data_IF_185012494718
#
_entry.id   IF_185012494718
#
_cell.length_a   1.000
_cell.length_b   1.000
_cell.length_c   1.000
_cell.angle_alpha   90.00
_cell.angle_beta   90.00
_cell.angle_gamma   90.00
#
_symmetry.space_group_name_H-M   'P 1'
#
loop_
_entity.id
_entity.type
_entity.pdbx_description
1 polymer ?
#
# COMPACT_ATOMS: atom_id res chain seq x y z
N UNK A 1 -24.69 8.61 45.84
CA UNK A 1 -23.51 8.84 44.71
C UNK A 1 -23.81 9.29 43.43
N UNK A 2 -22.50 10.24 43.44
CA UNK A 2 -22.57 11.21 42.23
C UNK A 2 -22.48 10.83 41.25
N UNK A 3 -23.08 10.90 39.86
CA UNK A 3 -23.10 10.83 38.93
C UNK A 3 -21.98 10.61 38.07
N UNK A 4 -21.66 9.00 37.17
CA UNK A 4 -20.43 9.13 36.54
C UNK A 4 -20.82 9.41 35.06
N UNK A 5 -21.59 10.84 34.79
CA UNK A 5 -21.94 11.77 34.22
C UNK A 5 -20.70 11.99 33.72
N UNK A 6 -20.88 11.30 31.86
CA UNK A 6 -19.69 12.21 30.97
C UNK A 6 -19.93 13.23 30.50
N UNK A 7 -19.39 13.94 29.61
CA UNK A 7 -19.21 15.35 29.23
C UNK A 7 -20.81 15.99 28.84
N UNK A 8 -21.15 17.08 29.11
CA UNK A 8 -22.58 17.82 29.34
C UNK A 8 -22.30 19.20 28.53
N UNK A 9 -23.06 19.57 28.24
CA UNK A 9 -23.32 21.30 27.57
C UNK A 9 -24.14 22.12 28.71
N UNK A 10 -23.23 22.75 29.30
CA UNK A 10 -24.38 23.83 30.00
C UNK A 10 -23.90 25.21 29.38
N UNK A 11 -25.12 25.66 29.03
CA UNK A 11 -25.67 26.95 28.58
C UNK A 11 -24.18 27.01 26.60
N UNK A 12 -24.63 25.79 26.21
CA UNK A 12 -23.50 25.78 24.98
C UNK A 12 -22.62 25.62 25.33
N UNK A 13 -22.10 25.43 26.32
CA UNK A 13 -20.25 25.03 26.67
C UNK A 13 -20.16 23.64 27.15
N UNK A 14 -19.28 22.96 26.26
CA UNK A 14 -18.96 21.88 26.97
C UNK A 14 -18.28 21.85 28.37
N UNK A 15 -18.50 21.25 29.37
CA UNK A 15 -17.85 21.17 30.57
C UNK A 15 -17.86 19.41 30.70
N UNK A 16 -16.55 19.43 31.24
CA UNK A 16 -15.85 17.92 32.01
C UNK A 16 -16.10 17.76 33.62
N UNK A 17 -16.75 17.02 33.69
CA UNK A 17 -17.47 17.12 35.15
C UNK A 17 -16.82 16.32 36.42
N UNK A 18 -16.05 15.44 35.74
CA UNK A 18 -15.46 13.72 36.64
C UNK A 18 -14.68 13.43 35.81
N UNK A 19 -12.95 13.33 35.79
CA UNK A 19 -12.57 12.37 34.91
C UNK A 19 -11.41 11.26 35.75
N UNK A 20 -12.11 10.13 35.23
CA UNK A 20 -11.37 8.76 35.68
C UNK A 20 -11.12 7.82 34.82
N UNK A 21 -10.95 6.89 35.30
CA UNK A 21 -10.52 5.49 33.87
C UNK A 21 -12.18 5.04 33.28
N UNK A 22 -12.86 5.37 33.75
CA UNK A 22 -14.57 5.34 33.03
C UNK A 22 -14.90 6.17 32.14
N UNK A 23 -14.55 7.60 32.35
CA UNK A 23 -15.14 8.80 31.59
C UNK A 23 -14.04 9.22 30.55
N UNK A 24 -12.49 9.22 30.84
CA UNK A 24 -11.76 9.75 30.54
C UNK A 24 -11.50 9.66 28.79
N UNK A 25 -12.08 8.21 28.09
CA UNK A 25 -12.11 8.16 26.85
C UNK A 25 -13.34 9.38 26.00
N UNK A 26 -14.72 9.43 26.78
CA UNK A 26 -15.62 10.08 26.16
C UNK A 26 -15.54 11.43 26.45
N UNK A 27 -14.69 11.82 27.68
CA UNK A 27 -14.08 13.16 27.31
C UNK A 27 -12.92 13.81 26.61
N UNK A 28 -12.36 12.86 26.47
CA UNK A 28 -11.50 13.01 25.04
C UNK A 28 -11.89 13.14 24.00
N UNK A 29 -12.48 12.36 23.98
CA UNK A 29 -13.35 12.91 22.45
C UNK A 29 -14.55 14.02 22.27
N UNK A 30 -14.84 14.41 23.41
CA UNK A 30 -15.85 15.47 23.30
C UNK A 30 -15.04 16.81 23.36
N UNK A 31 -14.05 16.90 23.50
CA UNK A 31 -13.09 17.96 24.01
C UNK A 31 -12.36 18.25 22.19
N UNK A 32 -11.91 16.42 21.84
CA UNK A 32 -11.10 16.95 20.65
C UNK A 32 -12.21 17.35 19.13
N UNK A 33 -13.77 17.52 19.52
CA UNK A 33 -14.78 17.30 18.47
C UNK A 33 -15.24 18.75 18.82
N UNK A 34 -14.42 19.66 19.15
CA UNK A 34 -15.37 21.10 19.32
C UNK A 34 -14.84 21.96 17.96
N UNK A 35 -14.60 21.20 16.91
CA UNK A 35 -14.88 21.65 15.86
C UNK A 35 -15.82 21.22 14.47
N UNK A 36 -15.83 21.95 13.38
CA UNK A 36 -17.29 21.60 12.58
C UNK A 36 -15.89 20.29 11.69
N UNK A 37 -15.21 20.24 11.20
CA UNK A 37 -14.55 19.13 10.30
C UNK A 37 -15.20 17.89 10.70
N UNK A 38 -16.36 17.06 10.35
CA UNK A 38 -17.20 15.95 10.39
C UNK A 38 -16.11 14.69 10.20
N UNK A 39 -15.49 14.96 9.22
CA UNK A 39 -14.51 14.02 9.29
C UNK A 39 -13.83 13.61 10.08
N UNK A 40 -13.09 14.66 10.88
CA UNK A 40 -11.93 14.82 11.28
C UNK A 40 -12.03 14.12 13.14
N UNK A 41 -14.07 15.20 12.96
CA UNK A 41 -14.12 14.53 14.40
C UNK A 41 -13.95 12.60 14.31
N UNK A 42 -15.03 12.27 13.24
CA UNK A 42 -14.86 10.76 12.68
C UNK A 42 -13.82 10.12 13.75
N UNK A 43 -12.35 10.46 12.44
CA UNK A 43 -10.88 10.48 12.58
C UNK A 43 -10.74 9.88 14.32
N UNK A 44 -11.04 10.97 14.59
CA UNK A 44 -10.26 11.43 15.53
C UNK A 44 -10.65 10.49 17.26
N UNK A 45 -12.21 10.57 17.40
CA UNK A 45 -13.13 9.59 17.83
C UNK A 45 -12.76 8.07 17.99
N UNK A 46 -12.69 7.57 16.41
CA UNK A 46 -12.41 6.36 16.30
C UNK A 46 -11.09 6.12 17.05
N UNK A 47 -10.12 6.81 16.60
CA UNK A 47 -8.73 6.85 17.05
C UNK A 47 -8.35 6.76 18.71
N UNK A 48 -9.47 7.51 19.13
CA UNK A 48 -9.12 7.77 20.97
C UNK A 48 -9.55 6.87 21.51
N UNK A 49 -10.76 6.05 21.24
CA UNK A 49 -11.64 4.85 21.25
C UNK A 49 -10.55 3.47 21.20
N UNK A 50 -9.80 3.40 20.32
CA UNK A 50 -9.11 2.51 20.07
C UNK A 50 -7.85 2.79 20.86
N UNK A 51 -7.07 3.56 21.18
CA UNK A 51 -6.15 3.87 21.45
C UNK A 51 -6.43 3.93 23.11
N UNK A 52 -7.39 3.95 23.50
CA UNK A 52 -7.95 3.91 25.33
C UNK A 52 -8.46 2.42 25.42
N UNK A 53 -8.59 1.73 24.61
CA UNK A 53 -9.18 0.34 24.47
C UNK A 53 -8.25 -0.85 24.64
N UNK A 54 -6.97 -0.21 23.57
CA UNK A 54 -5.82 -0.81 23.64
C UNK A 54 -5.41 -0.50 24.62
N UNK A 55 -5.11 0.20 25.52
CA UNK A 55 -4.21 0.62 26.75
C UNK A 55 -4.84 -0.28 27.99
N UNK A 56 -6.44 -0.33 28.31
CA UNK A 56 -7.34 -1.02 29.21
C UNK A 56 -7.30 -2.44 28.65
N UNK A 57 -7.37 -3.07 27.33
CA UNK A 57 -7.37 -4.63 27.34
C UNK A 57 -5.86 -4.89 27.75
N UNK A 58 -4.79 -4.46 27.17
CA UNK A 58 -3.27 -4.89 27.69
C UNK A 58 -3.02 -4.58 28.95
N UNK A 59 -3.43 -3.77 29.57
CA UNK A 59 -3.48 -2.80 30.98
C UNK A 59 -2.47 -2.78 31.22
N UNK A 60 -1.87 -1.83 29.95
CA UNK A 60 -0.59 -1.38 29.89
C UNK A 60 0.52 -0.47 31.07
N UNK A 61 1.11 -0.83 31.38
CA UNK A 61 2.03 -0.36 32.28
C UNK A 61 2.58 0.82 31.97
N UNK A 62 3.09 1.45 33.02
CA UNK A 62 4.19 3.15 32.34
C UNK A 62 5.43 2.82 32.10
N UNK A 63 6.20 1.84 32.44
CA UNK A 63 6.94 1.35 31.99
C UNK A 63 7.09 0.60 30.63
N UNK A 64 6.05 0.30 30.42
CA UNK A 64 6.17 -0.28 28.94
C UNK A 64 5.24 1.03 28.12
N UNK A 65 4.69 1.95 28.80
CA UNK A 65 4.10 3.06 27.88
C UNK A 65 5.51 3.96 27.81
N UNK A 66 6.30 4.28 28.59
CA UNK A 66 7.89 4.93 28.28
C UNK A 66 8.76 4.67 27.12
N UNK A 67 8.29 2.54 27.60
CA UNK A 67 9.47 2.43 25.86
C UNK A 67 8.76 2.42 25.33
N UNK A 68 7.38 2.65 24.42
CA UNK A 68 7.13 2.72 23.44
C UNK A 68 6.47 3.70 23.28
N UNK A 69 6.79 5.23 24.06
CA UNK A 69 6.80 6.90 23.70
C UNK A 69 8.53 6.62 23.28
N UNK A 70 9.64 5.83 23.90
CA UNK A 70 11.12 5.73 23.14
C UNK A 70 11.01 5.32 21.74
N UNK A 71 10.37 4.35 21.84
CA UNK A 71 10.36 3.48 20.31
C UNK A 71 10.06 4.74 19.17
N UNK A 72 8.37 5.28 19.03
CA UNK A 72 8.05 5.96 18.30
C UNK A 72 9.18 7.21 18.55
N UNK A 73 9.47 7.79 19.46
CA UNK A 73 10.67 9.03 19.67
C UNK A 73 11.54 8.26 18.04
N UNK A 74 12.31 7.23 18.23
CA UNK A 74 13.59 7.13 17.66
C UNK A 74 13.38 6.83 16.28
N UNK A 75 11.49 6.27 15.84
CA UNK A 75 11.20 6.30 14.40
C UNK A 75 11.13 7.32 13.77
N UNK A 76 10.38 8.65 14.70
CA UNK A 76 10.59 9.96 14.19
C UNK A 76 12.21 10.49 13.99
N UNK A 77 12.84 10.28 14.99
CA UNK A 77 14.52 10.72 14.87
C UNK A 77 15.10 10.01 13.51
N UNK A 78 14.63 8.69 13.32
CA UNK A 78 15.61 7.92 11.87
C UNK A 78 14.48 8.21 10.81
N UNK A 79 13.47 9.62 10.61
CA UNK A 79 13.25 10.01 9.49
C UNK A 79 14.11 11.02 8.73
N UNK A 80 13.55 10.88 7.64
CA UNK A 80 14.98 11.99 6.67
C UNK A 80 14.44 11.80 5.34
N UNK A 81 15.03 12.80 4.31
CA UNK A 81 14.38 13.36 2.84
C UNK A 81 14.35 12.17 2.12
N UNK A 82 14.99 11.03 2.66
CA UNK A 82 15.50 9.67 1.47
C UNK A 82 14.58 8.47 2.21
N UNK A 83 14.72 8.73 3.54
CA UNK A 83 14.55 7.38 5.13
C UNK A 83 12.82 8.15 5.38
N UNK A 84 11.42 6.87 5.67
CA UNK A 84 10.45 7.39 6.29
C UNK A 84 10.19 6.30 7.18
N UNK A 85 10.81 6.32 8.16
CA UNK A 85 10.72 5.10 9.28
C UNK A 85 9.29 4.72 10.03
N UNK A 86 8.61 6.12 10.13
CA UNK A 86 6.93 5.83 10.00
C UNK A 86 6.58 4.94 9.07
N UNK A 87 6.62 5.39 7.88
CA UNK A 87 5.78 4.74 6.79
C UNK A 87 6.52 3.12 6.72
N UNK A 88 7.97 2.94 7.26
CA UNK A 88 8.11 1.65 7.18
C UNK A 88 7.47 0.92 8.26
N UNK A 89 7.46 1.59 9.50
CA UNK A 89 6.68 0.90 10.89
C UNK A 89 4.85 0.64 10.36
N UNK A 90 4.62 1.55 9.47
CA UNK A 90 3.12 1.27 9.05
C UNK A 90 3.12 0.00 8.10
N UNK A 91 4.13 -0.12 7.33
CA UNK A 91 4.50 -1.17 6.43
C UNK A 91 4.51 -2.47 6.83
N UNK A 92 5.41 -2.17 8.14
CA UNK A 92 5.87 -3.82 8.79
C UNK A 92 4.61 -3.94 9.94
N UNK A 93 3.49 -3.43 10.35
CA UNK A 93 2.48 -3.21 10.89
C UNK A 93 0.92 -4.21 10.15
N UNK A 94 1.17 -3.73 8.97
CA UNK A 94 -0.10 -4.35 7.88
C UNK A 94 -0.78 -2.69 7.94
N UNK A 95 -0.71 -1.76 8.00
CA UNK A 95 -0.96 -0.70 8.02
C UNK A 95 -1.65 -0.19 6.97
N UNK A 96 -0.50 0.05 6.05
CA UNK A 96 -0.18 0.68 4.62
C UNK A 96 -1.04 -0.61 3.76
N UNK A 97 -1.12 -1.57 3.68
CA UNK A 97 -1.88 -2.37 2.90
C UNK A 97 -3.09 -2.61 2.95
N UNK A 98 -3.64 -2.38 4.41
CA UNK A 98 -4.60 -2.07 4.97
C UNK A 98 -5.91 -1.17 4.08
N UNK A 99 -4.35 0.26 4.47
CA UNK A 99 -5.36 1.12 3.93
C UNK A 99 -5.20 1.30 2.49
N UNK A 100 -4.81 0.89 1.48
CA UNK A 100 -4.20 0.95 0.35
C UNK A 100 -5.60 -0.22 -0.24
N UNK A 101 -5.64 -1.23 0.29
CA UNK A 101 -7.12 -2.25 0.19
C UNK A 101 -8.60 -1.65 0.54
N UNK A 102 -8.83 -0.81 1.49
CA UNK A 102 -10.08 0.09 2.15
C UNK A 102 -9.61 1.52 0.85
N UNK A 103 -8.99 1.91 0.73
CA UNK A 103 -9.29 2.82 -1.28
C UNK A 103 -9.24 2.33 -2.01
N UNK A 104 -8.96 1.62 -2.64
CA UNK A 104 -8.83 1.00 -3.81
C UNK A 104 -9.82 -0.30 -3.72
N UNK A 105 -10.87 -0.57 -3.32
CA UNK A 105 -11.31 -1.65 -3.68
C UNK A 105 -11.39 -2.06 -5.09
N UNK A 106 -11.53 -3.66 -5.44
CA UNK A 106 -12.07 -4.19 -6.77
C UNK A 106 -12.68 -5.25 -6.45
N UNK A 107 -13.44 -5.42 -7.85
CA UNK A 107 -13.89 -6.22 -7.50
C UNK A 107 -13.08 -7.59 -8.23
N UNK A 108 -13.86 -9.32 -7.81
CA UNK A 108 -13.19 -10.42 -8.26
C UNK A 108 -12.35 -10.27 -9.62
N UNK A 109 -12.88 -9.68 -10.28
CA UNK A 109 -12.47 -9.87 -11.77
C UNK A 109 -11.28 -9.00 -12.35
N UNK A 110 -11.53 -8.04 -11.34
CA UNK A 110 -10.13 -6.82 -11.68
C UNK A 110 -8.76 -7.41 -11.40
N UNK A 111 -7.66 -6.97 -11.47
CA UNK A 111 -6.58 -7.28 -10.85
C UNK A 111 -6.45 -6.24 -9.48
N UNK A 112 -6.11 -6.86 -9.03
CA UNK A 112 -5.93 -6.20 -7.20
C UNK A 112 -4.79 -5.25 -7.32
N UNK A 113 -4.78 -4.45 -6.42
CA UNK A 113 -3.23 -3.23 -6.25
C UNK A 113 -2.99 -4.15 -5.19
N UNK A 114 -1.79 -3.25 -4.74
CA UNK A 114 -0.68 -2.75 -3.37
C UNK A 114 -0.02 -2.27 -3.14
N UNK A 115 1.00 -2.06 -2.54
CA UNK A 115 1.71 -1.28 -1.77
C UNK A 115 2.95 -0.78 -3.53
N UNK A 116 2.83 0.67 -3.62
CA UNK A 116 3.84 1.31 -4.25
C UNK A 116 5.00 1.20 -3.57
N UNK A 117 4.97 1.31 -2.48
CA UNK A 117 6.36 0.88 -1.91
C UNK A 117 7.11 2.47 -2.16
N UNK A 118 8.64 2.91 -1.29
CA UNK A 118 9.55 4.15 -1.29
C UNK A 118 10.32 4.12 -2.44
N UNK A 119 9.99 3.49 -3.52
CA UNK A 119 11.14 3.29 -4.52
C UNK A 119 10.56 3.98 -5.98
N UNK A 120 9.28 4.04 -6.11
CA UNK A 120 9.41 4.64 -7.51
C UNK A 120 9.58 6.15 -7.66
N UNK A 121 10.07 6.89 -8.79
CA UNK A 121 10.47 7.80 -9.17
C UNK A 121 9.64 8.40 -10.63
N UNK A 122 9.88 9.60 -10.79
CA UNK A 122 9.45 10.68 -12.05
C UNK A 122 10.02 10.69 -12.97
N UNK A 123 11.60 10.11 -13.05
CA UNK A 123 12.63 10.09 -13.97
C UNK A 123 12.37 8.90 -14.86
N UNK A 124 11.72 8.01 -15.17
CA UNK A 124 11.80 6.83 -15.89
C UNK A 124 11.40 7.12 -17.37
N UNK A 125 12.49 6.88 -18.10
CA UNK A 125 11.99 6.60 -19.37
C UNK A 125 11.14 6.26 -20.57
N UNK A 126 10.76 6.24 -21.13
CA UNK A 126 9.93 5.66 -22.77
C UNK A 126 10.46 4.75 -23.33
N UNK A 127 9.97 3.34 -23.20
CA UNK A 127 10.72 2.28 -23.91
C UNK A 127 9.77 1.97 -24.85
N UNK A 128 10.33 1.58 -25.80
CA UNK A 128 10.03 0.95 -27.67
C UNK A 128 9.35 -0.40 -27.10
N UNK A 129 8.16 -1.09 -27.74
CA UNK A 129 7.77 -2.42 -27.39
C UNK A 129 8.72 -3.50 -27.57
N UNK A 130 8.89 -4.52 -26.70
CA UNK A 130 10.34 -5.34 -26.98
C UNK A 130 11.62 -5.35 -26.38
N UNK A 131 11.38 -4.07 -26.02
CA UNK A 131 13.30 -3.54 -25.69
C UNK A 131 13.24 -3.26 -23.89
N UNK A 132 14.24 -3.27 -23.34
CA UNK A 132 14.71 -3.46 -22.09
C UNK A 132 14.30 -2.21 -21.17
N UNK A 133 14.06 -2.29 -20.01
CA UNK A 133 14.35 -1.63 -18.90
C UNK A 133 15.68 -1.25 -18.19
N UNK A 134 16.14 -2.30 -18.04
CA UNK A 134 17.29 -2.77 -17.55
C UNK A 134 18.58 -2.93 -18.52
N UNK A 135 19.64 -2.17 -17.32
CA UNK A 135 21.09 -2.00 -18.17
C UNK A 135 21.70 -3.74 -18.12
N UNK A 136 22.37 -3.79 -18.93
CA UNK A 136 23.23 -5.06 -19.44
C UNK A 136 24.12 -5.25 -18.02
N UNK A 137 23.66 -6.78 -17.12
CA UNK A 137 24.58 -7.47 -16.45
C UNK A 137 23.72 -6.82 -14.65
N UNK A 138 22.90 -6.21 -15.26
CA UNK A 138 21.62 -6.26 -13.89
C UNK A 138 21.17 -7.18 -13.40
N UNK A 139 21.11 -8.66 -14.02
CA UNK A 139 20.26 -9.78 -13.61
C UNK A 139 19.83 -11.08 -14.69
N UNK A 140 19.45 -11.54 -14.30
CA UNK A 140 19.15 -12.86 -15.24
C UNK A 140 18.03 -12.18 -16.29
N UNK A 141 18.36 -12.54 -17.41
CA UNK A 141 16.62 -11.60 -18.75
C UNK A 141 16.29 -12.58 -18.33
N UNK A 142 14.85 -11.87 -18.46
CA UNK A 142 13.31 -12.36 -18.87
C UNK A 142 12.59 -11.32 -19.46
N UNK A 143 11.65 -11.91 -20.56
CA UNK A 143 10.31 -11.00 -21.50
C UNK A 143 9.19 -11.27 -20.41
N UNK A 144 8.57 -9.89 -20.43
CA UNK A 144 7.22 -9.98 -20.09
C UNK A 144 6.10 -9.75 -21.26
N UNK A 145 5.17 -10.47 -21.62
CA UNK A 145 4.72 -10.21 -22.74
C UNK A 145 2.96 -10.08 -21.76
N UNK A 146 2.10 -8.98 -21.87
CA UNK A 146 1.18 -8.96 -21.51
C UNK A 146 -0.45 -8.38 -22.43
N UNK A 147 -1.38 -8.30 -21.57
CA UNK A 147 -2.75 -7.87 -22.04
C UNK A 147 -3.46 -6.91 -21.34
N UNK A 148 -3.84 -5.49 -21.49
CA UNK A 148 -4.46 -4.83 -20.86
C UNK A 148 -5.71 -4.53 -21.47
N UNK A 149 -6.84 -4.86 -20.20
CA UNK A 149 -8.30 -4.98 -20.54
C UNK A 149 -9.01 -4.42 -19.58
N UNK A 150 -10.21 -3.80 -19.96
CA UNK A 150 -11.40 -4.16 -18.71
C UNK A 150 -11.70 -5.34 -18.24
N UNK A 151 -12.53 -5.25 -17.48
CA UNK A 151 -13.45 -6.42 -16.90
C UNK A 151 -14.14 -7.04 -17.43
N UNK A 152 -14.81 -6.39 -19.00
CA UNK A 152 -15.21 -6.77 -19.98
C UNK A 152 -14.38 -7.54 -21.24
N UNK A 153 -13.08 -7.21 -20.85
CA UNK A 153 -12.44 -8.08 -21.91
C UNK A 153 -12.32 -6.95 -23.41
N UNK A 154 -12.68 -5.52 -23.17
CA UNK A 154 -12.08 -4.55 -24.00
C UNK A 154 -10.81 -4.22 -24.05
N UNK A 155 -9.67 -4.18 -25.16
CA UNK A 155 -9.01 -3.70 -24.73
C UNK A 155 -8.41 -2.04 -24.86
N UNK A 156 -7.24 -1.95 -23.77
CA UNK A 156 -7.23 -0.10 -23.34
C UNK A 156 -5.93 -0.14 -24.06
N UNK A 157 -6.16 0.56 -25.42
CA UNK A 157 -4.62 1.21 -26.03
C UNK A 157 -4.27 2.28 -25.49
N UNK A 158 -3.12 2.67 -25.45
CA UNK A 158 -2.03 3.64 -25.39
C UNK A 158 -2.47 4.06 -23.87
N UNK A 159 -2.08 2.88 -22.81
CA UNK A 159 -2.15 3.12 -21.65
C UNK A 159 -0.94 3.47 -21.15
N UNK A 160 -0.67 4.07 -20.02
CA UNK A 160 0.98 3.66 -19.65
C UNK A 160 1.25 2.83 -18.73
N UNK A 161 2.07 2.52 -18.65
CA UNK A 161 2.46 1.37 -17.66
C UNK A 161 4.04 1.55 -17.70
N UNK A 162 4.45 2.16 -15.91
CA UNK A 162 5.31 2.38 -15.33
C UNK A 162 5.25 1.03 -14.53
N UNK A 163 6.71 0.86 -14.53
CA UNK A 163 7.35 -0.47 -14.00
C UNK A 163 9.06 -0.39 -13.65
N UNK A 164 9.20 -1.10 -12.18
CA UNK A 164 10.31 -0.98 -11.47
C UNK A 164 10.95 -1.96 -11.15
N UNK A 165 12.04 -2.59 -10.74
CA UNK A 165 12.29 -3.62 -9.88
C UNK A 165 13.68 -3.17 -9.36
N UNK A 166 14.50 -3.75 -8.44
CA UNK A 166 15.37 -4.17 -8.16
C UNK A 166 16.31 -4.73 -8.89
N UNK A 167 17.63 -4.60 -8.78
CA UNK A 167 18.45 -5.04 -9.66
C UNK A 167 19.32 -6.95 -8.77
N UNK A 168 19.87 -7.76 -9.29
CA UNK A 168 20.30 -9.06 -8.92
C UNK A 168 21.01 -8.99 -7.54
N UNK A 169 21.28 -7.66 -6.79
CA UNK A 169 21.70 -7.56 -5.39
C UNK A 169 20.96 -7.14 -4.55
N UNK A 170 19.43 -7.00 -5.16
CA UNK A 170 18.45 -6.70 -3.93
C UNK A 170 18.33 -5.08 -4.23
N UNK A 171 19.08 -4.29 -4.59
CA UNK A 171 18.93 -2.83 -4.80
C UNK A 171 17.95 -2.39 -5.88
N UNK A 172 17.55 -0.93 -5.83
CA UNK A 172 16.87 -0.37 -6.58
C UNK A 172 18.19 0.81 -7.02
N UNK A 173 17.99 1.36 -8.34
CA UNK A 173 18.90 2.67 -8.82
C UNK A 173 18.91 3.49 -7.94
N UNK A 174 17.85 4.19 -7.11
CA UNK A 174 17.74 5.19 -6.39
C UNK A 174 18.47 5.15 -5.16
N UNK A 175 19.19 3.71 -4.61
CA UNK A 175 19.60 3.57 -3.12
C UNK A 175 21.55 3.35 -3.72
N UNK A 176 22.06 3.44 -5.21
CA UNK A 176 23.00 3.62 -4.96
C UNK A 176 23.42 5.37 -5.21
N UNK A 177 24.66 5.48 -4.59
CA UNK A 177 24.56 6.80 -4.48
C UNK A 177 25.13 7.30 -5.91
N UNK A 178 26.00 6.67 -6.56
CA UNK A 178 26.34 7.23 -8.12
C UNK A 178 25.35 7.26 -8.67
N UNK A 179 24.13 6.99 -8.96
CA UNK A 179 22.89 6.73 -9.54
C UNK A 179 23.08 8.14 -10.40
N UNK A 180 23.66 7.71 -11.70
CA UNK A 180 23.71 8.63 -13.23
C UNK A 180 21.76 8.63 -14.02
N UNK A 181 20.79 8.47 -13.45
CA UNK A 181 19.84 7.91 -14.12
C UNK A 181 18.92 7.24 -14.17
N UNK A 182 18.07 6.94 -14.74
CA UNK A 182 16.68 5.88 -14.06
C UNK A 182 17.34 4.48 -14.73
N UNK A 183 17.55 3.51 -14.21
CA UNK A 183 17.81 1.81 -14.21
C UNK A 183 17.22 1.00 -13.75
N UNK A 184 16.59 -0.14 -14.26
CA UNK A 184 15.74 -1.35 -13.68
C UNK A 184 14.05 -0.70 -13.26
N UNK A 185 14.19 0.73 -14.39
CA UNK A 185 12.51 1.72 -14.74
C UNK A 185 12.46 1.66 -15.40
N UNK A 186 11.06 2.36 -16.13
CA UNK A 186 10.86 2.44 -17.91
C UNK A 186 9.22 2.42 -17.73
N UNK A 187 8.95 3.40 -18.69
CA UNK A 187 7.57 3.31 -19.33
C UNK A 187 7.19 2.63 -20.47
N UNK A 188 5.80 1.92 -20.55
CA UNK A 188 5.99 1.58 -21.55
C UNK A 188 4.20 1.78 -21.92
N UNK A 189 3.85 1.38 -22.85
CA UNK A 189 2.12 1.84 -23.62
C UNK A 189 1.93 0.96 -24.61
N UNK A 190 0.50 0.84 -24.21
CA UNK A 190 -0.02 -0.27 -24.71
C UNK A 190 -0.06 -0.14 -25.76
N UNK A 191 -0.29 -1.43 -26.82
CA UNK A 191 -0.80 -1.04 -28.43
C UNK A 191 -2.31 -0.82 -28.45
N UNK A 192 -2.55 -0.96 -29.81
CA UNK A 192 -4.30 -1.15 -30.25
C UNK A 192 -5.23 -2.35 -29.53
N UNK A 193 -4.35 -3.50 -29.60
CA UNK A 193 -5.22 -4.25 -28.72
C UNK A 193 -4.73 -4.57 -27.46
N UNK A 194 -4.13 -3.63 -26.97
CA UNK A 194 -4.13 -3.78 -25.20
C UNK A 194 -2.57 -4.44 -24.98
N UNK A 195 -2.08 -4.83 -26.17
CA UNK A 195 -0.96 -5.49 -26.13
C UNK A 195 0.81 -4.83 -25.59
N UNK A 196 1.26 -5.78 -25.08
CA UNK A 196 2.48 -4.74 -24.72
C UNK A 196 3.47 -5.95 -24.08
N UNK A 197 4.80 -5.28 -24.29
CA UNK A 197 5.81 -6.38 -24.50
C UNK A 197 6.89 -5.46 -23.81
N UNK A 198 7.60 -6.24 -22.80
CA UNK A 198 9.06 -5.68 -22.33
C UNK A 198 9.89 -6.44 -21.38
N UNK A 199 11.40 -6.25 -21.92
CA UNK A 199 12.54 -7.00 -20.95
C UNK A 199 12.51 -6.62 -20.11
N UNK A 200 12.93 -7.20 -18.90
CA UNK A 200 13.41 -6.81 -17.75
C UNK A 200 14.59 -8.12 -17.20
N UNK A 201 14.94 -7.79 -15.80
CA UNK A 201 15.21 -9.26 -15.30
C UNK A 201 14.14 -10.23 -14.41
N UNK A 202 14.81 -11.26 -13.86
CA UNK A 202 14.41 -12.04 -12.75
C UNK A 202 13.99 -11.43 -11.41
N UNK A 203 13.21 -11.01 -11.01
CA UNK A 203 13.63 -10.25 -9.50
C UNK A 203 13.98 -11.05 -8.48
N UNK A 204 14.64 -10.49 -7.47
CA UNK A 204 14.87 -11.22 -6.51
C UNK A 204 14.55 -10.95 -5.18
N UNK A 205 14.73 -11.28 -4.26
CA UNK A 205 14.42 -11.10 -2.66
C UNK A 205 15.34 -10.07 -2.22
N UNK A 206 14.51 -8.85 -1.34
CA UNK A 206 15.22 -8.04 -0.46
C UNK A 206 14.79 -7.96 0.76
N UNK A 207 16.07 -7.46 1.45
CA UNK A 207 15.34 -6.80 2.64
C UNK A 207 14.87 -5.51 2.77
N UNK A 208 13.94 -5.04 3.70
CA UNK A 208 13.76 -3.64 3.56
C UNK A 208 14.52 -3.15 4.69
N UNK A 209 14.38 -1.55 5.02
CA UNK A 209 16.20 -0.94 6.33
C UNK A 209 15.63 -1.54 7.31
N UNK A 210 16.69 -2.46 7.46
CA UNK A 210 16.23 -2.62 9.10
C UNK A 210 17.74 -2.54 10.35
N UNK A 211 18.45 -1.24 9.63
CA UNK A 211 19.24 -0.75 11.16
C UNK A 211 18.60 -0.27 11.85
N UNK A 212 17.22 -0.16 11.60
CA UNK A 212 16.61 1.34 12.44
C UNK A 212 15.80 0.85 13.56
N UNK A 213 15.06 1.27 14.49
CA UNK A 213 13.86 1.04 15.00
C UNK A 213 12.89 0.04 14.38
N UNK A 214 12.53 0.07 13.51
CA UNK A 214 11.74 -1.10 13.21
C UNK A 214 12.08 -2.13 13.03
N UNK A 215 13.57 -2.54 12.24
CA UNK A 215 14.47 -3.46 12.10
C UNK A 215 14.70 -4.34 13.94
N UNK A 216 14.79 -3.39 14.89
CA UNK A 216 15.21 -4.02 16.07
C UNK A 216 13.57 -4.26 16.59
N UNK A 217 12.81 -3.62 16.15
CA UNK A 217 11.25 -4.46 16.64
C UNK A 217 11.08 -5.74 15.64
N UNK A 218 11.31 -5.73 14.55
CA UNK A 218 11.21 -6.92 14.14
C UNK A 218 11.68 -7.91 14.33
N UNK A 219 13.20 -8.03 14.95
CA UNK A 219 14.31 -8.95 15.35
C UNK A 219 13.38 -9.24 17.09
N UNK A 220 13.06 -8.65 17.74
CA UNK A 220 12.70 -8.95 18.99
C UNK A 220 11.09 -9.53 18.56
N UNK A 221 10.86 -10.02 17.91
CA UNK A 221 9.56 -11.11 17.48
C UNK A 221 10.03 -11.57 16.73
N UNK A 222 11.04 -12.14 16.50
CA UNK A 222 11.12 -12.79 15.40
C UNK A 222 11.26 -12.88 14.16
N UNK A 223 10.62 -11.50 13.51
CA UNK A 223 10.37 -11.72 12.31
C UNK A 223 11.39 -11.19 11.37
N UNK A 224 11.56 -11.60 9.92
CA UNK A 224 12.82 -11.66 8.72
C UNK A 224 12.53 -9.89 8.22
N UNK A 225 13.40 -9.17 7.75
CA UNK A 225 12.98 -7.86 7.07
C UNK A 225 12.82 -8.22 6.27
N UNK A 226 12.65 -9.39 5.31
CA UNK A 226 12.79 -9.78 3.14
C UNK A 226 11.58 -9.76 2.70
N UNK A 227 11.48 -9.14 1.55
CA UNK A 227 10.27 -8.79 0.44
C UNK A 227 10.39 -10.11 0.00
N UNK A 228 9.40 -10.93 -0.44
CA UNK A 228 9.60 -11.84 -2.16
C UNK A 228 10.22 -11.07 -2.89
N UNK A 229 10.41 -11.63 -4.13
CA UNK A 229 11.26 -11.09 -5.42
C UNK A 229 9.96 -11.09 -5.98
N UNK A 230 9.99 -9.44 -6.63
CA UNK A 230 8.42 -9.16 -7.15
C UNK A 230 9.22 -7.74 -7.75
N UNK A 231 8.11 -7.37 -8.98
CA UNK A 231 8.31 -6.81 -9.93
C UNK A 231 7.12 -5.41 -9.84
N UNK A 232 6.97 -4.26 -10.24
CA UNK A 232 6.00 -3.12 -9.24
C UNK A 232 5.84 -2.59 -10.85
N UNK A 233 4.57 -1.97 -10.59
CA UNK A 233 3.55 -1.41 -11.83
C UNK A 233 2.46 -0.55 -11.62
N UNK A 234 2.87 0.72 -12.05
CA UNK A 234 1.32 1.70 -12.50
C UNK A 234 0.70 1.73 -13.41
N UNK A 235 -0.54 1.21 -13.40
CA UNK A 235 -1.60 1.72 -14.59
C UNK A 235 -2.00 2.71 -14.65
N UNK A 236 -1.85 3.20 -16.07
CA UNK A 236 -2.28 4.74 -16.27
C UNK A 236 -3.19 4.80 -17.38
N UNK A 237 -4.60 5.52 -17.30
CA UNK A 237 -5.37 5.49 -18.29
C UNK A 237 -6.73 6.17 -18.11
N UNK A 238 -6.81 7.92 -18.65
CA UNK A 238 -7.94 8.38 -18.60
C UNK A 238 -9.11 7.98 -18.83
N UNK A 239 -10.02 8.44 -17.58
CA UNK A 239 -11.51 7.31 -17.65
C UNK A 239 -11.01 5.87 -16.59
N UNK A 240 -9.72 5.41 -16.34
CA UNK A 240 -9.84 3.91 -15.66
C UNK A 240 -9.47 4.40 -14.59
N UNK A 241 -9.72 3.73 -13.60
CA UNK A 241 -8.78 3.37 -12.33
C UNK A 241 -7.69 3.27 -12.13
N UNK A 242 -6.83 4.16 -11.36
CA UNK A 242 -5.18 4.27 -11.64
C UNK A 242 -4.82 2.95 -10.83
N UNK A 243 -4.18 2.18 -11.21
CA UNK A 243 -3.99 0.40 -10.57
C UNK A 243 -2.23 0.53 -10.21
N UNK A 244 -2.02 0.96 -8.87
CA UNK A 244 -0.63 0.49 -8.29
C UNK A 244 -0.92 -1.04 -7.85
N UNK A 245 0.24 -1.73 -8.28
CA UNK A 245 0.38 -3.41 -7.92
C UNK A 245 1.69 -3.68 -7.89
N UNK A 246 1.48 -4.83 -8.04
CA UNK A 246 2.99 -5.80 -7.97
C UNK A 246 2.83 -7.13 -8.27
N UNK A 247 3.56 -7.89 -9.05
CA UNK A 247 3.78 -9.62 -9.26
C UNK A 247 4.71 -9.80 -8.71
N UNK A 248 4.48 -10.96 -8.05
CA UNK A 248 5.37 -11.44 -7.00
C UNK A 248 5.80 -12.61 -7.55
N UNK A 249 7.12 -13.30 -8.09
CA UNK A 249 7.15 -14.76 -8.26
C UNK A 249 7.73 -15.54 -6.86
N UNK A 250 6.87 -16.62 -7.34
CA UNK A 250 6.83 -17.79 -6.40
C UNK A 250 8.20 -17.98 -5.83
N UNK A 251 8.38 -18.55 -4.49
CA UNK A 251 8.99 -19.12 -3.73
C UNK A 251 9.18 -18.04 -2.65
N UNK A 252 11.28 -17.82 -2.42
CA UNK A 252 11.20 -17.38 -0.80
C UNK A 252 10.56 -16.20 -0.13
N UNK A 253 10.24 -16.35 0.94
CA UNK A 253 9.44 -15.13 1.50
C UNK A 253 8.08 -14.73 1.22
N UNK A 254 7.42 -15.71 -0.13
CA UNK A 254 5.71 -15.52 0.00
C UNK A 254 4.88 -15.10 0.52
N UNK A 255 5.46 -16.49 1.59
CA UNK A 255 3.89 -16.59 2.73
C UNK A 255 3.99 -15.58 3.94
N UNK A 256 5.37 -14.63 3.37
CA UNK A 256 5.95 -14.14 4.88
C UNK A 256 6.44 -12.88 4.16
N UNK A 257 6.31 -12.00 3.45
CA UNK A 257 6.60 -11.07 3.31
C UNK A 257 6.46 -10.24 4.20
N UNK A 258 7.76 -8.64 4.91
CA UNK A 258 7.72 -8.71 5.65
C UNK A 258 6.68 -7.23 5.92
N UNK A 259 6.28 -6.85 4.44
CA UNK A 259 5.20 -5.30 4.51
C UNK A 259 3.95 -6.35 4.28
N UNK A 260 3.70 -7.59 4.27
CA UNK A 260 2.23 -7.78 4.11
C UNK A 260 1.45 -7.66 2.67
N UNK A 261 2.67 -7.03 1.70
CA UNK A 261 2.25 -7.02 0.04
C UNK A 261 1.82 -8.28 -0.75
N UNK A 262 1.92 -9.36 -0.56
CA UNK A 262 1.64 -10.87 -0.96
C UNK A 262 0.14 -10.55 -1.28
N UNK A 263 -0.53 -10.71 -2.35
CA UNK A 263 -1.63 -11.37 -2.62
C UNK A 263 -2.07 -12.69 -3.42
N UNK A 264 -2.34 -13.67 -3.60
CA UNK A 264 -2.09 -14.89 -4.12
C UNK A 264 -2.92 -14.49 -5.77
N UNK A 265 -3.20 -14.00 -6.00
CA UNK A 265 -3.81 -13.82 -7.49
C UNK A 265 -2.77 -12.62 -8.05
N UNK A 266 -1.62 -12.13 -7.89
CA UNK A 266 -0.66 -11.75 -8.17
C UNK A 266 0.87 -12.81 -8.06
N UNK A 267 0.66 -13.90 -7.75
CA UNK A 267 1.88 -14.85 -7.31
C UNK A 267 1.90 -15.18 -9.04
N UNK A 268 3.21 -15.19 -9.73
CA UNK A 268 3.61 -16.02 -11.04
C UNK A 268 4.61 -17.12 -10.66
N UNK A 269 4.43 -17.52 -12.13
CA UNK A 269 6.14 -18.47 -12.09
C UNK A 269 6.74 -17.94 -13.48
N UNK A 270 7.42 -18.54 -13.40
CA UNK A 270 8.54 -18.42 -14.82
C UNK A 270 8.56 -19.36 -15.75
N UNK A 271 8.19 -19.30 -16.95
CA UNK A 271 8.28 -20.60 -17.84
C UNK A 271 9.75 -19.80 -18.37
N UNK A 272 10.24 -20.97 -19.85
CA UNK A 272 11.21 -20.94 -20.46
C UNK A 272 10.85 -19.93 -21.71
N UNK A 273 11.69 -18.57 -22.32
CA UNK A 273 11.04 -17.85 -23.21
C UNK A 273 11.34 -19.07 -24.63
N UNK A 274 11.57 -19.99 -24.56
CA UNK A 274 11.42 -20.64 -26.06
C UNK A 274 12.27 -20.59 -27.43
N UNK A 275 12.30 -21.04 -28.39
CA UNK A 275 13.33 -20.65 -29.96
C UNK A 275 12.67 -19.48 -30.38
N UNK A 276 11.29 -19.61 -30.09
CA UNK A 276 10.57 -18.59 -31.40
C UNK A 276 10.86 -17.17 -30.54
N UNK A 277 10.49 -17.09 -29.40
CA UNK A 277 10.59 -15.81 -28.85
C UNK A 277 12.39 -15.14 -28.93
N UNK A 278 13.04 -16.20 -28.33
CA UNK A 278 14.39 -15.81 -27.82
C UNK A 278 15.12 -15.03 -29.53
N UNK A 279 14.46 -16.18 -30.36
CA UNK A 279 15.39 -15.21 -31.87
C UNK A 279 14.44 -13.95 -32.32
N UNK A 280 12.71 -14.09 -31.82
CA UNK A 280 12.68 -12.23 -32.44
C UNK A 280 12.87 -11.40 -31.00
N UNK A 281 13.40 -11.78 -30.24
CA UNK A 281 13.91 -11.01 -29.34
C UNK A 281 15.53 -10.32 -28.45
N UNK A 282 16.07 -11.59 -29.44
CA UNK A 282 17.65 -11.35 -29.08
C UNK A 282 17.72 -11.89 -27.76
N UNK A 283 16.84 -13.16 -27.66
CA UNK A 283 17.98 -13.63 -26.28
C UNK A 283 17.33 -15.09 -25.90
N UNK A 284 17.94 -15.77 -25.10
CA UNK A 284 18.34 -17.21 -25.09
C UNK A 284 17.09 -17.68 -24.79
N UNK A 285 17.10 -19.20 -25.43
CA UNK A 285 16.02 -20.20 -25.01
C UNK A 285 15.75 -20.37 -23.48
N UNK A 286 16.48 -20.37 -22.99
CA UNK A 286 16.54 -20.43 -21.08
C UNK A 286 15.95 -19.24 -20.43
N UNK A 287 16.21 -17.98 -20.77
CA UNK A 287 15.59 -16.97 -20.46
C UNK A 287 14.30 -16.80 -19.62
N UNK A 288 14.36 -16.55 -18.86
CA UNK A 288 12.37 -16.19 -18.15
C UNK A 288 11.79 -15.70 -18.92
N UNK A 289 10.20 -16.38 -19.24
CA UNK A 289 8.83 -15.56 -19.54
C UNK A 289 8.28 -15.46 -18.86
N UNK A 290 7.09 -14.87 -18.90
CA UNK A 290 6.27 -13.91 -18.32
C UNK A 290 4.68 -13.95 -18.99
N UNK A 291 3.52 -14.27 -19.06
CA UNK A 291 2.82 -14.17 -19.33
C UNK A 291 1.75 -13.15 -18.60
N UNK A 292 1.22 -11.46 -18.74
CA UNK A 292 0.17 -11.32 -17.44
C UNK A 292 -0.52 -10.70 -18.24
N UNK A 293 -2.00 -11.26 -17.54
CA UNK A 293 -3.27 -10.05 -18.24
C UNK A 293 -3.36 -8.97 -17.07
N UNK A 294 -3.88 -7.89 -17.15
CA UNK A 294 -3.81 -6.79 -16.52
C UNK A 294 -5.39 -6.51 -16.58
N UNK A 295 -5.88 -6.72 -15.72
CA UNK A 295 -7.83 -6.04 -15.94
C UNK A 295 -7.91 -4.71 -14.84
N UNK A 296 -8.55 -3.88 -15.51
CA UNK A 296 -8.53 -2.48 -14.86
C UNK A 296 -10.32 -1.81 -14.68
N UNK A 297 -10.46 -1.20 -13.83
CA UNK A 297 -12.21 -0.71 -13.69
C UNK A 297 -12.22 0.66 -14.12
N UNK A 298 -13.27 1.12 -14.60
CA UNK A 298 -13.55 2.87 -14.38
C UNK A 298 -13.56 3.15 -13.02
N UNK A 299 -12.98 5.15 -13.62
CA UNK A 299 -13.05 5.47 -11.87
C UNK A 299 -14.17 5.59 -11.69
N UNK A 300 -15.63 5.66 -12.32
CA UNK A 300 -17.05 5.56 -11.88
C UNK A 300 -17.80 4.33 -11.14
N UNK A 301 -16.77 2.94 -11.81
CA UNK A 301 -17.02 1.81 -10.91
C UNK A 301 -16.53 1.55 -9.60
N UNK A 302 -14.75 1.92 -9.23
CA UNK A 302 -14.34 2.21 -8.44
C UNK A 302 -14.63 3.27 -7.26
N UNK A 303 -15.42 4.14 -7.46
CA UNK A 303 -16.18 5.17 -6.61
C UNK A 303 -17.74 4.61 -6.02
N UNK A 304 -18.14 3.74 -6.90
CA UNK A 304 -18.95 3.38 -6.91
C UNK A 304 -18.88 1.92 -5.69
N UNK A 305 -18.05 1.22 -5.97
CA UNK A 305 -17.36 0.10 -5.25
C UNK A 305 -16.96 0.60 -3.38
N UNK A 306 -15.94 1.71 -3.63
CA UNK A 306 -15.58 2.88 -2.40
C UNK A 306 -17.10 3.14 -1.48
N UNK A 307 -17.91 4.11 -2.27
CA UNK A 307 -18.65 4.10 -1.78
C UNK A 307 -19.82 2.83 -0.80
N UNK A 308 -20.34 2.26 -1.43
CA UNK A 308 -20.82 1.09 -1.20
C UNK A 308 -20.10 -0.17 0.22
N UNK A 309 -19.02 -0.14 0.02
CA UNK A 309 -17.97 -1.00 0.99
C UNK A 309 -17.81 -0.13 2.30
N UNK A 310 -17.65 1.06 1.96
CA UNK A 310 -17.81 2.29 3.40
C UNK A 310 -19.21 2.39 3.76
N UNK A 311 -20.36 2.56 2.85
CA UNK A 311 -21.75 2.48 3.37
C UNK A 311 -21.90 0.93 4.75
N UNK A 312 -21.71 -0.02 4.39
CA UNK A 312 -21.54 -1.33 4.71
C UNK A 312 -20.46 -1.19 6.01
N UNK A 313 -19.67 -1.07 5.89
CA UNK A 313 -18.63 -1.17 7.19
C UNK A 313 -19.40 -0.11 8.48
N UNK A 314 -19.30 1.09 7.63
CA UNK A 314 -20.33 1.61 8.45
C UNK A 314 -21.57 1.79 9.88
N UNK A 315 -21.80 -0.01 9.01
CA UNK A 315 -23.39 -0.71 9.88
C UNK A 315 -22.79 -0.94 11.13
N UNK A 316 -21.18 -1.68 10.89
CA UNK A 316 -20.79 -2.18 11.65
C UNK A 316 -19.54 -1.73 12.95
N UNK A 317 -19.78 -0.38 12.67
CA UNK A 317 -18.87 0.90 13.59
C UNK A 317 -20.47 1.20 14.60
N UNK A 318 -19.67 0.78 16.03
CA UNK A 318 -20.78 0.73 17.33
C UNK A 318 -21.10 1.66 17.32
N UNK A 319 -21.42 1.94 18.75
CA UNK A 319 -22.29 3.26 19.31
C UNK A 319 -21.30 4.69 18.59
N UNK A 320 -22.56 5.50 18.19
CA UNK A 320 -22.00 6.67 17.53
C UNK A 320 -23.14 7.11 16.69
N UNK A 321 -23.04 8.21 16.24
CA UNK A 321 -23.90 9.21 14.86
C UNK A 321 -23.26 9.17 13.92
N UNK A 322 -22.76 8.55 12.88
CA UNK A 322 -22.26 8.36 12.07
C UNK A 322 -23.40 8.25 10.36
N UNK A 323 -22.65 8.97 9.31
CA UNK A 323 -23.11 8.74 7.83
C UNK A 323 -22.10 8.87 7.16
N UNK A 324 -22.44 9.16 5.62
CA UNK A 324 -21.19 9.07 4.72
C UNK A 324 -21.38 10.34 3.85
N UNK A 325 -20.82 11.07 3.67
CA UNK A 325 -20.15 12.18 2.42
C UNK A 325 -20.60 11.80 1.11
N UNK A 326 -20.36 13.29 0.56
CA UNK A 326 -20.46 12.47 -0.89
C UNK A 326 -18.93 12.77 -1.81
N UNK A 327 -18.39 12.36 -0.93
CA UNK A 327 -16.67 11.35 -1.39
C UNK A 327 -17.07 10.12 -1.01
N UNK A 328 -18.36 9.23 -0.48
CA UNK A 328 -18.48 7.69 0.07
C UNK A 328 -17.21 7.53 1.33
N UNK A 329 -16.90 8.73 2.41
CA UNK A 329 -16.10 8.70 3.56
C UNK A 329 -17.30 8.73 4.55
N UNK A 330 -16.81 7.76 5.79
CA UNK A 330 -17.50 8.22 6.70
C UNK A 330 -17.21 9.33 7.55
N UNK A 331 -18.03 9.88 8.39
CA UNK A 331 -18.21 11.13 8.75
C UNK A 331 -18.63 11.30 9.92
N UNK A 332 -18.77 12.20 11.03
CA UNK A 332 -20.25 12.79 12.34
C UNK A 332 -21.42 12.91 11.16
N UNK A 333 -22.24 12.67 12.15
CA UNK A 333 -23.36 13.16 11.56
C UNK A 333 -24.12 14.20 12.07
N UNK A 334 -24.62 15.10 11.37
CA UNK A 334 -24.78 16.41 11.90
C UNK A 334 -25.40 16.21 13.77
N UNK A 335 -25.32 17.13 14.01
CA UNK A 335 -26.06 17.34 15.41
C UNK A 335 -27.08 17.74 14.87
N UNK A 336 -28.63 17.01 14.77
CA UNK A 336 -30.32 17.21 14.97
C UNK A 336 -30.46 18.73 15.18
#
# INVERSE_FOLDING_TARGET
MPSKSGPVFIDGKLQILEMSEDTITENTVAINSQHDDKRLVFIMERLVQHLHDFARETRLTTDEWDAGIKFLTEVGQMCSDIRQEFVLLSDTLGLSVLVDSLSHPKPEEATIGTLLGPFHTHDAVVHEDGTSICSDGRGDPMLIEGLLTDTKGNPIPNAKIDLWECDENGFYDTQYSDRDGADMRGIIHTGADGSFTIKCTKPVPYPIPHDGPVGRMLKRINRHPYRPAHIHFIIEKEGYDKLITALYLKGDYETSDAVFGVKSDLLFSLDKLGKEKAQKYNMKEDDGYLYWHFKVITEEESRKLVLAKNTEALKTVGKGNFTINENGLPIAAPLD
#
